data_IF_302157158883
#
_entry.id   IF_302157158883
#
_cell.length_a   1.000
_cell.length_b   1.000
_cell.length_c   1.000
_cell.angle_alpha   90.00
_cell.angle_beta   90.00
_cell.angle_gamma   90.00
#
_symmetry.space_group_name_H-M   'P 1'
#
loop_
_entity.id
_entity.type
_entity.pdbx_description
1 polymer ?
#
# COMPACT_ATOMS: atom_id res chain seq x y z
N UNK A 1 13.68 19.84 -0.36
CA UNK A 1 12.48 18.34 -0.88
C UNK A 1 11.98 19.01 -2.49
N UNK A 2 12.21 20.09 -3.04
CA UNK A 2 11.69 20.58 -4.17
C UNK A 2 12.79 19.75 -4.96
N UNK A 3 13.74 19.30 -5.11
CA UNK A 3 14.68 18.83 -6.13
C UNK A 3 14.43 17.03 -6.23
N UNK A 4 13.25 16.57 -5.94
CA UNK A 4 13.35 15.19 -5.83
C UNK A 4 12.41 14.42 -7.32
N UNK A 5 11.71 15.39 -7.67
CA UNK A 5 10.65 15.33 -8.68
C UNK A 5 11.09 14.92 -10.46
N UNK A 6 12.65 15.08 -10.56
CA UNK A 6 12.99 15.38 -11.74
C UNK A 6 13.34 13.56 -12.37
N UNK A 7 12.82 12.75 -12.65
CA UNK A 7 12.92 11.22 -13.03
C UNK A 7 11.83 10.87 -13.98
N UNK A 8 11.93 11.38 -15.60
CA UNK A 8 11.05 11.37 -16.32
C UNK A 8 11.77 9.53 -17.03
N UNK A 9 11.20 8.24 -16.38
CA UNK A 9 11.49 7.35 -17.35
C UNK A 9 10.32 7.29 -18.21
N UNK A 10 10.80 6.26 -19.14
CA UNK A 10 10.26 5.64 -20.19
C UNK A 10 9.37 4.75 -19.60
N UNK A 11 7.96 5.20 -20.22
CA UNK A 11 6.75 4.01 -20.01
C UNK A 11 6.64 2.75 -19.63
N UNK A 12 7.81 2.16 -21.26
CA UNK A 12 8.55 1.04 -21.47
C UNK A 12 9.47 0.55 -20.62
N UNK A 13 9.96 1.64 -19.94
CA UNK A 13 11.45 1.33 -19.02
C UNK A 13 10.74 0.50 -17.82
N UNK A 14 9.70 1.61 -17.22
CA UNK A 14 9.01 1.37 -16.10
C UNK A 14 7.93 -0.01 -16.18
N UNK A 15 7.17 -0.55 -17.71
CA UNK A 15 6.61 -1.67 -17.72
C UNK A 15 7.04 -2.77 -17.40
N UNK A 16 8.93 -2.58 -18.14
CA UNK A 16 9.92 -3.67 -18.12
C UNK A 16 9.75 -3.99 -15.86
N UNK A 17 10.37 -3.04 -15.16
CA UNK A 17 10.55 -3.14 -14.30
C UNK A 17 9.61 -3.68 -13.44
N UNK A 18 8.30 -3.15 -13.47
CA UNK A 18 7.01 -3.59 -13.63
C UNK A 18 6.98 -5.28 -13.64
N UNK A 19 7.18 -5.74 -14.44
CA UNK A 19 7.02 -7.36 -15.35
C UNK A 19 8.40 -8.27 -14.91
N UNK A 20 9.17 -7.25 -13.92
CA UNK A 20 11.04 -8.30 -13.86
C UNK A 20 10.55 -8.35 -12.48
N UNK A 21 10.04 -7.48 -11.40
CA UNK A 21 10.34 -7.46 -10.07
C UNK A 21 9.29 -7.80 -9.48
N UNK A 22 8.34 -7.35 -9.95
CA UNK A 22 6.69 -7.82 -9.22
C UNK A 22 6.97 -8.98 -8.99
N UNK A 23 6.87 -10.11 -9.70
CA UNK A 23 6.69 -11.50 -9.53
C UNK A 23 8.10 -12.26 -8.53
N UNK A 24 9.44 -10.97 -8.27
CA UNK A 24 10.37 -11.15 -7.47
C UNK A 24 9.42 -11.38 -6.33
N UNK A 25 8.91 -9.79 -6.12
CA UNK A 25 7.95 -9.66 -4.83
C UNK A 25 7.03 -10.27 -4.40
N UNK A 26 6.08 -11.33 -5.20
CA UNK A 26 5.63 -12.27 -4.87
C UNK A 26 5.73 -13.48 -4.73
N UNK A 27 7.45 -13.70 -4.98
CA UNK A 27 7.79 -14.96 -4.44
C UNK A 27 8.31 -14.72 -3.16
N UNK A 28 8.71 -13.61 -2.95
CA UNK A 28 9.30 -13.05 -1.50
C UNK A 28 7.78 -13.39 -0.64
N UNK A 29 6.39 -12.70 -1.07
CA UNK A 29 5.25 -12.95 -0.22
C UNK A 29 5.14 -14.23 0.19
N UNK A 30 4.75 -15.32 -0.88
CA UNK A 30 4.94 -16.35 -0.77
C UNK A 30 5.88 -17.08 0.33
N UNK A 31 7.26 -16.66 -0.18
CA UNK A 31 8.06 -17.30 1.49
C UNK A 31 7.63 -16.97 2.62
N UNK A 32 7.14 -15.03 2.88
CA UNK A 32 6.78 -14.79 4.00
C UNK A 32 5.69 -15.97 4.37
N UNK A 33 5.07 -16.02 3.87
CA UNK A 33 3.47 -16.81 4.56
C UNK A 33 3.92 -18.48 4.46
N UNK A 34 4.58 -19.00 3.69
CA UNK A 34 4.96 -20.41 4.13
C UNK A 34 6.36 -20.85 4.99
N UNK A 35 6.67 -19.58 5.60
CA UNK A 35 8.03 -19.26 6.91
C UNK A 35 7.37 -19.28 7.75
N UNK A 36 6.17 -18.88 8.16
CA UNK A 36 5.47 -18.71 8.98
C UNK A 36 4.75 -19.73 9.35
N UNK A 37 3.79 -20.80 8.34
CA UNK A 37 3.31 -21.87 8.52
C UNK A 37 4.24 -22.97 8.58
N UNK A 38 5.56 -22.89 8.34
CA UNK A 38 6.15 -23.97 8.13
C UNK A 38 6.43 -25.24 9.15
N UNK A 39 6.66 -26.51 8.84
CA UNK A 39 6.58 -27.54 10.24
C UNK A 39 7.40 -28.49 9.72
N UNK A 40 8.47 -27.60 8.95
CA UNK A 40 9.47 -28.29 8.55
C UNK A 40 11.12 -28.69 9.51
N UNK A 41 11.47 -29.44 9.99
CA UNK A 41 12.31 -30.52 11.01
C UNK A 41 13.43 -29.39 10.91
N UNK A 42 14.76 -29.39 11.98
CA UNK A 42 15.55 -28.37 12.10
C UNK A 42 16.66 -28.51 10.57
N UNK A 43 16.86 -29.59 10.61
CA UNK A 43 17.86 -29.71 8.77
C UNK A 43 16.79 -29.06 7.80
N UNK A 44 15.62 -29.37 7.78
CA UNK A 44 14.59 -28.51 6.63
C UNK A 44 15.12 -27.21 6.72
N UNK A 45 15.06 -26.32 7.93
CA UNK A 45 15.07 -24.80 8.35
C UNK A 45 16.37 -24.41 7.99
N UNK A 46 17.65 -25.45 8.67
CA UNK A 46 18.85 -24.62 8.07
C UNK A 46 18.93 -24.46 6.65
N UNK A 47 18.77 -25.45 6.25
CA UNK A 47 19.23 -25.57 4.24
C UNK A 47 18.21 -24.31 3.75
N UNK A 48 16.95 -24.50 4.14
CA UNK A 48 15.90 -23.12 3.50
C UNK A 48 16.74 -22.03 4.15
N UNK A 49 17.14 -21.77 5.15
CA UNK A 49 17.79 -20.40 5.59
C UNK A 49 19.27 -20.43 4.93
N UNK A 50 19.92 -21.03 4.57
CA UNK A 50 21.51 -20.77 3.76
C UNK A 50 21.14 -20.81 2.30
N UNK A 51 19.96 -21.29 1.78
CA UNK A 51 19.86 -20.52 0.22
C UNK A 51 19.21 -19.22 0.44
N UNK A 52 17.94 -18.59 1.12
CA UNK A 52 18.10 -17.42 1.70
C UNK A 52 18.50 -16.54 1.97
N UNK A 53 19.61 -16.70 2.46
CA UNK A 53 20.85 -16.17 2.66
C UNK A 53 21.69 -15.50 1.35
N UNK A 54 21.80 -16.93 0.99
CA UNK A 54 22.76 -17.02 -0.68
C UNK A 54 22.03 -16.28 -1.74
N UNK A 55 20.57 -16.12 -1.72
CA UNK A 55 19.46 -15.20 -2.42
C UNK A 55 19.99 -13.84 -2.31
N UNK A 56 19.71 -13.57 -0.72
CA UNK A 56 20.01 -12.42 -0.55
C UNK A 56 21.30 -11.36 -0.78
N UNK A 57 22.43 -11.88 -0.85
CA UNK A 57 23.39 -11.91 -0.72
C UNK A 57 23.83 -11.78 -2.44
N UNK A 58 23.07 -12.10 -3.51
CA UNK A 58 23.06 -12.11 -4.67
C UNK A 58 22.13 -10.76 -4.92
N UNK A 59 20.95 -10.36 -4.13
CA UNK A 59 20.13 -9.24 -4.70
C UNK A 59 20.90 -7.90 -4.31
N UNK A 60 21.37 -7.72 -2.88
CA UNK A 60 22.95 -6.76 -2.38
C UNK A 60 23.70 -6.33 -3.29
N UNK A 61 24.30 -7.37 -4.43
CA UNK A 61 25.32 -7.42 -5.28
C UNK A 61 24.85 -5.43 -5.81
N UNK A 62 23.94 -5.74 -5.94
CA UNK A 62 23.07 -4.10 -7.22
C UNK A 62 22.54 -3.85 -6.40
N UNK A 63 22.21 -2.73 -6.11
CA UNK A 63 20.87 -1.70 -5.13
C UNK A 63 20.70 -0.21 -6.04
N UNK A 64 19.65 -0.17 -6.29
CA UNK A 64 19.42 1.20 -5.89
C UNK A 64 19.17 1.97 -4.94
N UNK A 65 19.06 3.48 -4.84
CA UNK A 65 18.96 4.37 -3.94
C UNK A 65 17.63 4.19 -3.32
N UNK A 66 17.59 4.26 -2.04
CA UNK A 66 16.01 4.28 -0.75
C UNK A 66 15.24 6.04 -1.50
N UNK A 67 13.45 5.55 -2.02
CA UNK A 67 13.19 6.82 -2.24
C UNK A 67 13.57 7.21 -3.80
N UNK A 68 14.03 6.57 -4.88
CA UNK A 68 13.74 6.82 -6.00
C UNK A 68 12.29 6.73 -6.42
N UNK A 69 11.96 7.60 -7.29
CA UNK A 69 10.64 8.04 -7.37
C UNK A 69 10.26 7.59 -8.70
N UNK A 70 9.91 6.79 -9.21
CA UNK A 70 9.28 7.08 -10.72
C UNK A 70 8.07 7.43 -10.77
N UNK A 71 8.14 7.65 -12.19
CA UNK A 71 6.92 8.91 -13.05
C UNK A 71 6.44 8.64 -14.31
N UNK A 72 4.95 7.56 -14.58
CA UNK A 72 4.67 7.89 -15.69
C UNK A 72 4.33 9.33 -16.81
N UNK A 73 4.26 9.09 -17.90
CA UNK A 73 4.40 10.33 -18.82
C UNK A 73 2.89 11.22 -18.63
N UNK A 74 2.48 11.04 -17.28
CA UNK A 74 0.78 11.56 -16.64
C UNK A 74 1.66 12.18 -15.46
N UNK A 75 3.14 12.24 -15.41
CA UNK A 75 3.59 12.74 -14.76
C UNK A 75 2.67 12.01 -12.74
N UNK A 76 2.38 11.43 -13.03
CA UNK A 76 1.78 10.29 -11.72
C UNK A 76 2.94 9.83 -11.08
N UNK A 77 3.11 9.97 -9.96
CA UNK A 77 4.25 8.68 -9.15
C UNK A 77 3.89 7.55 -9.09
N UNK A 78 4.70 6.28 -9.71
CA UNK A 78 4.62 4.97 -9.23
C UNK A 78 4.98 4.63 -8.44
N UNK A 79 3.87 3.98 -7.37
CA UNK A 79 4.95 3.84 -5.95
C UNK A 79 5.03 2.07 -5.89
N UNK A 80 6.03 2.11 -6.67
CA UNK A 80 6.67 0.62 -6.96
C UNK A 80 7.74 0.21 -5.27
N UNK A 81 7.75 0.62 -4.37
CA UNK A 81 8.34 0.47 -2.72
C UNK A 81 6.88 0.94 -1.83
N UNK A 82 6.21 1.28 -2.48
CA UNK A 82 5.22 2.05 -1.12
C UNK A 82 4.50 0.41 -0.54
N UNK A 83 4.36 0.80 1.14
CA UNK A 83 4.17 -0.13 2.23
C UNK A 83 3.11 -1.16 1.74
N UNK A 84 1.85 -0.19 0.86
CA UNK A 84 0.38 -0.22 0.99
C UNK A 84 0.07 -1.17 -0.50
N UNK A 85 1.01 -0.70 -1.63
CA UNK A 85 0.11 -0.64 -2.69
C UNK A 85 1.52 -0.95 -3.71
N UNK A 86 3.06 -0.70 -3.22
CA UNK A 86 4.11 -1.36 -4.00
C UNK A 86 4.23 -2.79 -4.52
N UNK A 87 3.91 -3.00 -6.30
CA UNK A 87 3.98 -4.35 -6.66
C UNK A 87 5.52 -4.52 -6.29
N UNK A 88 6.45 -4.12 -6.16
CA UNK A 88 8.21 -4.54 -6.14
C UNK A 88 8.34 -4.75 -4.41
N UNK A 89 7.48 -4.09 -3.55
CA UNK A 89 7.46 -4.34 -2.19
C UNK A 89 6.40 -5.66 -1.61
N UNK A 90 7.54 -6.57 -0.92
CA UNK A 90 7.08 -7.80 -0.38
C UNK A 90 6.52 -7.69 0.43
N UNK A 91 6.70 -6.97 1.52
CA UNK A 91 5.20 -6.41 2.29
C UNK A 91 4.70 -5.74 2.28
N UNK A 92 4.24 -5.09 1.06
CA UNK A 92 2.96 -4.18 0.94
C UNK A 92 1.84 -5.42 0.63
N UNK A 93 0.61 -5.23 1.15
CA UNK A 93 -0.82 -5.98 1.15
C UNK A 93 -0.46 -6.02 -0.30
N UNK A 94 -1.56 -7.03 -1.04
CA UNK A 94 -1.34 -6.72 -2.65
C UNK A 94 -2.91 -5.93 -2.63
N UNK A 95 -2.88 -4.87 -2.46
CA UNK A 95 -4.50 -4.03 -2.39
C UNK A 95 -3.87 -3.17 -3.89
N UNK A 96 -4.58 -3.54 -5.03
CA UNK A 96 -4.94 -3.15 -6.03
C UNK A 96 -6.05 -1.63 -5.79
N UNK A 97 -5.66 -0.42 -6.22
CA UNK A 97 -6.72 0.69 -5.81
C UNK A 97 -7.78 1.50 -7.11
N UNK A 98 -8.90 0.89 -6.90
CA UNK A 98 -9.71 1.07 -8.24
C UNK A 98 -10.64 2.51 -8.06
N UNK A 99 -10.69 3.67 -8.88
CA UNK A 99 -11.59 5.27 -8.57
C UNK A 99 -12.40 4.63 -9.58
N UNK A 100 -13.47 5.73 -9.06
CA UNK A 100 -14.44 5.63 -10.24
C UNK A 100 -14.50 6.72 -10.61
N UNK A 101 -14.63 7.12 -12.35
CA UNK A 101 -14.19 8.29 -12.57
C UNK A 101 -14.96 9.22 -12.83
N UNK A 102 -16.46 8.41 -12.68
CA UNK A 102 -17.67 9.48 -12.57
C UNK A 102 -18.03 10.61 -10.86
N UNK A 103 -17.10 9.52 -9.99
CA UNK A 103 -17.71 10.04 -8.57
C UNK A 103 -16.84 11.49 -8.12
N UNK A 104 -17.45 12.69 -7.74
CA UNK A 104 -17.22 14.02 -7.83
C UNK A 104 -16.55 13.66 -6.49
N UNK A 105 -16.72 13.13 -5.62
CA UNK A 105 -16.19 12.52 -4.22
C UNK A 105 -14.22 11.75 -4.07
N UNK A 106 -13.84 11.75 -5.24
CA UNK A 106 -13.00 11.16 -5.25
C UNK A 106 -12.92 9.44 -5.10
N UNK A 107 -14.20 9.22 -4.86
CA UNK A 107 -14.70 7.55 -4.16
C UNK A 107 -13.72 6.65 -5.05
N UNK A 108 -12.86 5.75 -4.31
CA UNK A 108 -12.03 4.57 -4.52
C UNK A 108 -12.21 3.72 -3.51
N UNK A 109 -12.16 2.23 -4.23
CA UNK A 109 -12.15 1.02 -3.31
C UNK A 109 -10.94 -0.13 -4.34
N UNK A 110 -10.80 -1.00 -2.95
CA UNK A 110 -10.38 -2.06 -3.23
C UNK A 110 -10.43 -3.20 -2.45
N UNK A 111 -10.21 -4.32 -3.08
CA UNK A 111 -10.36 -6.17 -3.04
C UNK A 111 -9.44 -6.49 -2.80
N UNK A 112 -9.08 -7.00 -1.94
CA UNK A 112 -7.61 -8.02 -1.71
C UNK A 112 -7.94 -9.12 -0.77
N UNK A 113 -6.90 -9.75 -0.22
CA UNK A 113 -6.82 -11.12 0.13
C UNK A 113 -5.87 -10.78 1.48
N UNK A 114 -5.91 -10.90 3.03
CA UNK A 114 -4.83 -10.64 4.15
C UNK A 114 -4.37 -11.88 4.60
N UNK A 115 -3.37 -12.95 4.47
CA UNK A 115 -2.70 -13.89 5.32
C UNK A 115 -2.36 -13.83 6.57
N UNK A 116 -1.52 -14.90 6.74
CA UNK A 116 -0.94 -14.77 8.21
C UNK A 116 0.37 -14.24 8.52
N UNK A 117 0.82 -13.54 7.04
CA UNK A 117 1.59 -12.31 7.55
C UNK A 117 1.18 -10.93 8.39
N UNK A 118 0.08 -11.01 7.99
CA UNK A 118 -1.08 -10.05 9.25
C UNK A 118 -1.63 -9.92 9.89
N UNK A 119 -1.29 -11.04 10.30
CA UNK A 119 -2.11 -12.08 11.72
C UNK A 119 -1.85 -11.41 12.87
N UNK A 120 -2.75 -10.55 13.56
CA UNK A 120 -2.42 -9.82 14.91
C UNK A 120 -2.90 -10.71 15.75
N UNK A 121 -4.23 -10.87 16.69
CA UNK A 121 -4.95 -12.32 17.39
C UNK A 121 -5.38 -13.18 16.51
N UNK A 122 -5.30 -14.33 16.70
CA UNK A 122 -5.50 -15.44 16.51
C UNK A 122 -6.75 -15.69 15.34
N UNK A 123 -6.05 -15.56 13.72
CA UNK A 123 -7.24 -15.41 12.93
C UNK A 123 -7.48 -14.24 12.61
N UNK A 124 -7.40 -12.83 13.03
CA UNK A 124 -7.49 -11.72 12.75
C UNK A 124 -6.56 -10.98 12.34
N UNK A 125 -6.50 -9.74 11.45
CA UNK A 125 -6.03 -9.04 10.76
C UNK A 125 -5.58 -7.68 11.94
N UNK A 126 -4.18 -7.93 12.06
CA UNK A 126 -3.31 -6.75 13.18
C UNK A 126 -3.94 -5.37 12.95
N UNK A 127 -4.69 -4.98 14.19
CA UNK A 127 -5.18 -3.23 13.60
C UNK A 127 -4.84 -2.49 12.96
N UNK A 128 -3.29 -2.12 13.64
CA UNK A 128 -2.59 -1.72 12.64
C UNK A 128 -2.31 -1.78 11.43
N UNK A 129 -2.26 -3.22 10.53
CA UNK A 129 -2.59 -3.61 9.38
C UNK A 129 -3.96 -2.89 8.66
N UNK A 130 -5.40 -3.31 9.45
CA UNK A 130 -6.14 -2.26 8.98
C UNK A 130 -6.54 -0.50 9.03
N UNK A 131 -5.61 -0.02 10.20
CA UNK A 131 -5.44 1.29 9.76
C UNK A 131 -4.62 1.42 8.55
N UNK A 132 -3.18 0.86 8.33
CA UNK A 132 -2.13 0.66 7.53
C UNK A 132 -3.17 1.49 6.09
N UNK A 133 -4.25 0.02 5.76
CA UNK A 133 -4.71 0.22 4.58
C UNK A 133 -5.73 1.26 4.43
N UNK A 134 -6.78 1.76 5.46
CA UNK A 134 -7.45 2.69 5.77
C UNK A 134 -6.85 3.91 5.30
N UNK A 135 -5.79 4.04 6.02
CA UNK A 135 -4.81 5.58 5.64
C UNK A 135 -4.44 5.51 4.07
N UNK A 136 -4.17 4.77 3.50
CA UNK A 136 -3.72 5.06 2.12
C UNK A 136 -4.96 4.95 1.47
N UNK A 137 -6.08 4.51 1.44
CA UNK A 137 -7.33 4.82 0.89
C UNK A 137 -7.75 5.82 1.22
N UNK A 138 -8.20 6.16 1.91
CA UNK A 138 -8.55 7.52 2.66
C UNK A 138 -7.76 9.02 1.94
N UNK A 139 -5.90 8.19 1.84
CA UNK A 139 -5.25 9.38 1.05
C UNK A 139 -5.15 9.11 -0.26
N UNK A 140 -5.74 8.25 -1.08
CA UNK A 140 -5.45 7.91 -2.46
C UNK A 140 -7.76 8.48 -2.62
N UNK A 141 -8.30 8.46 -1.99
CA UNK A 141 -9.60 9.40 -2.42
C UNK A 141 -9.45 10.53 -1.96
N UNK A 142 -8.46 11.31 -0.88
CA UNK A 142 -8.51 12.82 -0.79
C UNK A 142 -7.17 13.40 -2.02
N UNK A 143 -6.36 12.69 -2.80
CA UNK A 143 -5.33 13.05 -3.59
C UNK A 143 -5.66 12.53 -4.93
N UNK A 144 -7.12 12.35 -5.11
CA UNK A 144 -7.83 11.98 -6.39
C UNK A 144 -7.15 10.73 -7.02
N UNK A 145 -6.44 10.07 -6.55
CA UNK A 145 -5.80 9.28 -7.21
C UNK A 145 -4.49 9.59 -7.51
N UNK A 146 -4.06 10.40 -6.18
CA UNK A 146 -2.45 11.11 -6.48
C UNK A 146 -2.36 12.00 -7.27
N UNK A 147 -3.24 12.75 -8.03
CA UNK A 147 -2.80 14.01 -8.74
C UNK A 147 -2.80 14.96 -8.14
N UNK A 148 -2.67 15.10 -6.45
CA UNK A 148 -2.70 16.48 -5.93
C UNK A 148 -2.15 16.19 -4.57
N UNK A 149 -0.73 16.52 -4.25
CA UNK A 149 0.12 16.45 -2.94
C UNK A 149 -0.81 16.53 -1.64
N UNK A 150 -1.50 15.32 -1.15
CA UNK A 150 -2.06 15.64 0.08
C UNK A 150 -1.27 14.42 1.34
N UNK A 151 -1.21 14.89 2.21
CA UNK A 151 -0.24 14.06 3.00
C UNK A 151 -1.17 13.95 4.26
N UNK A 152 -1.26 13.01 4.88
CA UNK A 152 -2.07 12.64 5.89
C UNK A 152 -1.90 13.56 7.40
N UNK A 153 -2.60 14.52 7.88
CA UNK A 153 -2.32 14.87 9.49
C UNK A 153 -2.95 14.31 10.44
N UNK A 154 -4.16 13.60 10.21
CA UNK A 154 -4.57 12.77 11.20
C UNK A 154 -5.84 11.60 10.92
N UNK A 155 -5.19 10.61 10.93
CA UNK A 155 -6.73 9.14 11.12
C UNK A 155 -7.04 9.11 12.38
N UNK A 156 -8.37 8.69 12.15
CA UNK A 156 -9.04 8.56 13.81
C UNK A 156 -9.30 6.81 12.97
N UNK A 157 -9.60 5.38 13.90
CA UNK A 157 -9.81 4.29 13.21
C UNK A 157 -10.65 3.79 14.24
N UNK A 158 -12.30 3.09 13.93
CA UNK A 158 -12.66 2.80 14.80
C UNK A 158 -12.94 1.34 14.05
N UNK A 159 -12.51 0.38 15.27
CA UNK A 159 -12.77 -0.94 15.19
C UNK A 159 -14.34 -1.34 15.80
N UNK A 160 -15.19 -1.90 14.85
CA UNK A 160 -16.49 -2.31 15.20
C UNK A 160 -16.74 -3.76 15.84
N UNK A 161 -15.75 -4.68 14.98
CA UNK A 161 -15.23 -5.96 15.27
C UNK A 161 -14.28 -6.42 14.93
N UNK A 162 -13.35 -7.75 14.63
CA UNK A 162 -12.40 -8.31 14.89
C UNK A 162 -12.68 -8.17 12.82
N UNK A 163 -11.36 -7.92 12.26
CA UNK A 163 -11.16 -7.91 10.70
C UNK A 163 -10.71 -9.63 10.65
N UNK A 164 -11.14 -10.40 9.90
CA UNK A 164 -10.92 -11.71 9.78
C UNK A 164 -9.76 -11.66 8.63
N UNK A 165 -9.11 -12.93 8.89
CA UNK A 165 -8.08 -13.00 7.35
C UNK A 165 -8.56 -13.52 6.45
N UNK A 166 -8.67 -13.05 5.63
CA UNK A 166 -9.14 -13.57 4.20
C UNK A 166 -9.24 -12.48 3.27
N UNK A 167 -10.61 -12.93 2.28
CA UNK A 167 -11.25 -11.59 1.64
C UNK A 167 -11.52 -10.50 2.21
N UNK A 168 -11.24 -9.55 1.71
CA UNK A 168 -11.48 -7.83 2.28
C UNK A 168 -11.75 -7.25 1.24
N UNK A 169 -12.62 -6.18 1.48
CA UNK A 169 -12.79 -4.48 0.50
C UNK A 169 -12.63 -3.73 1.47
N UNK A 170 -12.23 -2.94 1.07
CA UNK A 170 -12.05 -1.28 1.54
C UNK A 170 -12.45 -0.10 0.85
N UNK A 171 -13.06 1.01 1.43
CA UNK A 171 -13.90 1.87 0.29
C UNK A 171 -13.55 3.14 1.20
N UNK A 172 -13.49 4.17 -0.24
CA UNK A 172 -12.94 5.98 1.13
C UNK A 172 -13.65 6.80 -0.50
N UNK A 173 -14.06 7.80 0.60
CA UNK A 173 -14.42 8.70 -0.27
C UNK A 173 -13.97 10.33 0.08
N UNK A 174 -13.97 11.51 -0.17
CA UNK A 174 -13.90 12.77 0.64
C UNK A 174 -15.25 13.00 0.87
N UNK A 175 -15.41 13.57 2.26
CA UNK A 175 -16.63 13.91 2.78
C UNK A 175 -16.81 15.40 2.44
N UNK A 176 -15.55 16.33 2.76
CA UNK A 176 -15.88 17.57 2.37
C UNK A 176 -14.36 18.22 2.35
N UNK A 177 -14.72 19.56 1.70
CA UNK A 177 -12.53 19.94 1.81
C UNK A 177 -13.05 21.68 1.90
N UNK A 178 -11.74 22.07 3.06
CA UNK A 178 -11.71 23.03 3.85
C UNK A 178 -10.36 23.66 3.55
N UNK A 179 -10.34 24.65 2.28
CA UNK A 179 -9.15 25.43 2.22
C UNK A 179 -8.22 24.29 1.62
N UNK A 180 -6.75 24.24 2.85
CA UNK A 180 -5.91 23.50 2.31
C UNK A 180 -5.89 21.80 2.76
N UNK A 181 -7.39 21.10 3.30
CA UNK A 181 -7.49 20.64 3.92
C UNK A 181 -8.61 19.43 3.74
N UNK A 182 -7.99 18.38 2.72
CA UNK A 182 -9.68 17.55 3.06
C UNK A 182 -9.95 16.09 3.87
N UNK A 183 -11.22 16.20 4.26
CA UNK A 183 -11.80 15.34 5.26
C UNK A 183 -12.25 13.87 4.35
N UNK A 184 -11.63 13.02 4.45
CA UNK A 184 -11.74 11.96 3.90
C UNK A 184 -12.54 10.77 4.89
N UNK A 185 -13.39 9.69 4.57
CA UNK A 185 -13.96 8.63 4.96
C UNK A 185 -14.16 7.30 4.56
N UNK A 186 -13.92 6.33 5.45
CA UNK A 186 -13.75 4.82 4.44
C UNK A 186 -14.13 3.67 5.86
N UNK A 187 -14.16 2.71 4.91
CA UNK A 187 -14.60 1.39 5.78
C UNK A 187 -13.64 0.18 5.12
N UNK A 188 -13.67 -0.76 5.75
CA UNK A 188 -13.33 -1.68 5.75
C UNK A 188 -14.42 -3.01 6.00
N UNK A 189 -14.46 -3.89 5.16
CA UNK A 189 -15.81 -5.22 5.07
C UNK A 189 -14.83 -6.19 5.25
N UNK A 190 -15.55 -7.15 5.42
CA UNK A 190 -15.37 -8.32 4.64
C UNK A 190 -17.17 -8.73 4.38
N UNK A 191 -17.17 -10.38 3.68
CA UNK A 191 -18.43 -11.12 3.45
C UNK A 191 -19.78 -10.56 4.51
N UNK A 192 -19.27 -10.52 5.97
CA UNK A 192 -21.04 -9.78 6.92
C UNK A 192 -20.25 -8.51 7.04
N UNK A 193 -19.98 -7.93 6.66
CA UNK A 193 -20.20 -6.22 6.79
C UNK A 193 -18.99 -5.24 7.22
N UNK A 194 -18.86 -4.85 7.60
CA UNK A 194 -17.98 -3.30 7.85
C UNK A 194 -17.42 -4.11 9.21
N UNK A 195 -15.94 -4.45 9.54
CA UNK A 195 -15.20 -4.75 10.60
C UNK A 195 -14.61 -2.85 10.84
N UNK A 196 -13.98 -2.07 10.34
CA UNK A 196 -13.73 -0.91 10.85
C UNK A 196 -14.08 0.33 9.72
N UNK A 197 -13.92 1.21 10.30
CA UNK A 197 -14.47 2.41 9.95
C UNK A 197 -12.98 3.92 10.16
N UNK A 198 -12.81 4.55 9.21
CA UNK A 198 -12.03 5.64 9.53
C UNK A 198 -12.39 7.20 8.90
N UNK A 199 -11.92 8.01 9.85
CA UNK A 199 -12.05 9.04 9.10
C UNK A 199 -10.41 9.67 9.17
N UNK A 200 -9.92 10.53 8.11
CA UNK A 200 -8.98 11.15 8.04
C UNK A 200 -9.50 12.61 7.48
N UNK A 201 -7.47 13.25 8.03
CA UNK A 201 -7.91 14.95 7.55
C UNK A 201 -6.38 14.86 6.66
N UNK A 202 -6.87 14.80 5.82
CA UNK A 202 -5.22 15.60 4.60
C UNK A 202 -4.84 16.50 4.62
N UNK A 203 -3.68 17.19 4.15
CA UNK A 203 -3.00 18.56 4.39
C UNK A 203 -2.31 18.56 2.61
N UNK A 204 -2.60 19.61 2.31
CA UNK A 204 -1.88 20.41 0.97
C UNK A 204 -0.80 20.74 1.54
N UNK A 205 0.53 20.41 1.34
CA UNK A 205 2.00 20.72 1.90
C UNK A 205 2.02 22.10 1.59
N UNK A 206 2.71 22.82 2.36
CA UNK A 206 3.19 24.19 1.89
C UNK A 206 3.70 24.60 0.55
N UNK A 207 4.56 23.78 0.12
CA UNK A 207 5.22 24.07 -0.99
C UNK A 207 4.22 24.04 -2.44
N UNK A 208 3.12 23.03 -1.95
CA UNK A 208 2.13 23.04 -2.78
C UNK A 208 0.90 23.58 -3.06
N UNK A 209 1.17 24.65 -2.33
CA UNK A 209 -0.01 25.95 -1.96
C UNK A 209 0.64 26.96 -2.98
N UNK A 210 -0.69 27.12 -3.55
CA UNK A 210 -0.58 28.58 -4.56
C UNK A 210 -0.11 29.42 -3.87
N UNK A 211 0.83 30.35 -4.23
CA UNK A 211 1.20 31.45 -3.60
C UNK A 211 0.12 32.77 -3.95
N UNK A 212 -0.61 33.13 -3.22
CA UNK A 212 -1.64 34.16 -3.44
C UNK A 212 -1.44 35.17 -4.56
#
# INVERSE_FOLDING_TARGET
>A
LGAAFEGSSDDAELDRVEATYAPLAEAVRDLIDATIQTRADEEGILQARAVIEAVTQSLRREQSRPCEVSYRGDARPIPLANAVIGQCNPIAPPVVVHHDPDAADGRCWAEFVLGAAYEGPPGLVHGGVCALVLDHLLGEAASQGRTQPLFTGTITVKYLRGTPLGPLRCEAWVDRTEGVKAFARGFLSDAEGVTAQAEGVFIKPAWAREVP
#
